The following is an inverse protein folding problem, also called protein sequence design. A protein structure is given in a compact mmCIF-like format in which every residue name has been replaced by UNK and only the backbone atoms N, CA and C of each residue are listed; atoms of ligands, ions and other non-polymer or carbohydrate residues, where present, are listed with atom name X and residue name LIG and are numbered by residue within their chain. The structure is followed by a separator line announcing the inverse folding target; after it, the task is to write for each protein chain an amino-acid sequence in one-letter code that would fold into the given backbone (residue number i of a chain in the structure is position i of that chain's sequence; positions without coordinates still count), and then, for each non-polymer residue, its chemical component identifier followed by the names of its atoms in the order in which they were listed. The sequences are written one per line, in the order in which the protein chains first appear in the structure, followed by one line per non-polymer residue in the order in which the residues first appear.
data_IF_409136979533
#
_entry.id   IF_409136979533
#
_cell.length_a   1.000
_cell.length_b   1.000
_cell.length_c   1.000
_cell.angle_alpha   90.00
_cell.angle_beta   90.00
_cell.angle_gamma   90.00
#
_symmetry.space_group_name_H-M   'P 1'
#
loop_
_entity.id
_entity.type
_entity.pdbx_description
1 polymer ?
#
# COMPACT_ATOMS: atom_id res chain seq x y z
N UNK A 1 -4.17 -5.77 27.73
CA UNK A 1 -3.74 -6.67 26.79
C UNK A 1 -4.15 -7.13 25.46
N UNK A 2 -5.18 -5.68 25.30
CA UNK A 2 -6.19 -5.69 23.78
C UNK A 2 -4.84 -4.85 23.25
N UNK A 3 -4.02 -3.77 23.53
CA UNK A 3 -3.61 -3.39 22.21
C UNK A 3 -2.26 -4.06 21.76
N UNK A 4 -1.81 -5.07 21.69
CA UNK A 4 -0.65 -5.92 20.93
C UNK A 4 -1.48 -6.48 19.87
N UNK A 5 -2.95 -6.58 20.24
CA UNK A 5 -3.45 -7.59 18.52
C UNK A 5 -3.73 -6.72 17.38
N UNK A 6 -3.55 -5.58 17.71
CA UNK A 6 -3.15 -4.71 16.57
C UNK A 6 -2.00 -4.29 15.76
N UNK A 7 -0.81 -4.57 16.22
CA UNK A 7 0.52 -4.59 15.74
C UNK A 7 0.66 -5.55 14.92
N UNK A 8 0.11 -5.20 13.36
CA UNK A 8 0.19 -5.79 11.94
C UNK A 8 1.66 -4.97 11.83
N UNK A 9 2.70 -5.10 11.68
CA UNK A 9 3.22 -4.14 11.02
C UNK A 9 3.24 -2.79 10.14
N UNK A 10 3.13 -1.92 10.04
CA UNK A 10 2.79 -0.91 9.29
C UNK A 10 3.08 -1.56 7.71
N UNK A 11 4.03 -2.01 7.20
CA UNK A 11 4.47 -2.64 6.12
C UNK A 11 3.87 -3.14 5.60
N UNK A 12 3.20 -4.78 6.59
CA UNK A 12 2.09 -5.31 5.47
C UNK A 12 0.91 -4.60 5.12
N UNK A 13 0.85 -3.79 6.02
CA UNK A 13 -0.64 -2.92 6.02
C UNK A 13 -0.68 -1.74 4.82
N UNK A 14 0.76 -1.56 4.38
CA UNK A 14 1.35 -0.60 3.10
C UNK A 14 1.26 -1.78 1.85
N UNK A 15 1.84 -2.66 1.91
CA UNK A 15 1.94 -3.89 1.10
C UNK A 15 0.21 -4.51 0.70
N UNK A 16 -0.53 -4.37 1.24
CA UNK A 16 -1.75 -5.01 1.05
C UNK A 16 -2.75 -3.86 0.47
N UNK A 17 -2.43 -2.66 -0.04
CA UNK A 17 -2.99 -1.40 -0.20
C UNK A 17 -2.51 -1.76 -1.85
N UNK A 18 -3.99 -1.07 -2.49
CA UNK A 18 -4.14 -1.11 -4.18
C UNK A 18 -2.58 -0.09 -4.45
N UNK A 19 -2.62 0.97 -3.67
CA UNK A 19 -1.53 1.91 -4.62
C UNK A 19 -0.24 1.20 -4.44
N UNK A 20 -0.04 0.43 -3.18
CA UNK A 20 1.22 -0.37 -3.41
C UNK A 20 1.76 -1.11 -4.22
N UNK A 21 0.71 -1.63 -5.09
CA UNK A 21 0.44 -1.84 -6.36
C UNK A 21 0.57 -0.87 -7.92
N UNK A 22 -0.04 -0.16 -7.63
CA UNK A 22 -0.02 1.16 -8.71
C UNK A 22 1.08 1.78 -9.01
N UNK A 23 1.76 2.22 -7.83
CA UNK A 23 3.10 2.50 -7.81
C UNK A 23 3.96 2.06 -8.78
N UNK A 24 4.46 0.78 -8.37
CA UNK A 24 5.36 -0.25 -9.81
C UNK A 24 4.77 -0.49 -10.89
N UNK A 25 3.52 -0.81 -11.22
CA UNK A 25 2.62 -0.68 -12.30
C UNK A 25 2.92 0.41 -13.03
N UNK A 26 2.54 1.80 -12.54
CA UNK A 26 2.38 2.78 -13.76
C UNK A 26 4.18 3.34 -13.59
N UNK A 27 5.45 2.87 -12.76
CA UNK A 27 6.77 2.78 -13.39
C UNK A 27 6.87 2.45 -14.41
N UNK A 28 6.66 0.93 -14.54
CA UNK A 28 6.80 -0.23 -15.89
C UNK A 28 5.75 0.50 -17.17
N UNK A 29 5.14 1.00 -17.21
CA UNK A 29 4.00 1.49 -18.09
C UNK A 29 4.38 2.99 -18.38
N UNK A 30 5.20 3.61 -17.93
CA UNK A 30 5.64 4.86 -18.35
C UNK A 30 4.84 6.33 -18.10
N UNK A 31 3.99 5.56 -17.29
CA UNK A 31 2.98 6.82 -17.04
C UNK A 31 2.42 7.09 -15.68
N UNK A 32 1.41 8.33 -15.48
CA UNK A 32 1.20 8.71 -13.67
C UNK A 32 0.78 7.51 -13.11
N UNK A 33 0.61 7.15 -12.04
CA UNK A 33 -0.12 6.71 -11.33
C UNK A 33 -1.73 7.15 -10.71
N UNK A 34 -2.31 6.12 -10.66
CA UNK A 34 -3.85 6.61 -10.31
C UNK A 34 -3.92 6.45 -8.88
N UNK A 35 -3.92 7.08 -8.00
CA UNK A 35 -3.68 7.30 -6.33
C UNK A 35 -5.28 6.96 -6.02
N UNK A 36 -6.03 5.73 -5.33
CA UNK A 36 -7.18 5.56 -5.07
C UNK A 36 -7.59 6.05 -2.56
N UNK A 37 -5.97 5.90 -2.61
CA UNK A 37 -6.59 6.32 -0.78
C UNK A 37 -6.35 8.10 -1.18
N UNK A 38 -7.09 8.54 -0.47
CA UNK A 38 -7.56 10.43 -0.85
C UNK A 38 -7.35 10.57 1.16
#
# INVERSE_FOLDING_TARGET
EYSQKLAIPISERISATEDSIEGPKAFSEKRKPEWKMK
#
